data_IF_177914933722
#
_entry.id   IF_177914933722
#
_cell.length_a   1.000
_cell.length_b   1.000
_cell.length_c   1.000
_cell.angle_alpha   90.00
_cell.angle_beta   90.00
_cell.angle_gamma   90.00
#
_symmetry.space_group_name_H-M   'P 1'
#
loop_
_entity.id
_entity.type
_entity.pdbx_description
1 polymer ?
#
# COMPACT_ATOMS: atom_id res chain seq x y z
N UNK A 1 -3.07 24.95 -23.51
CA UNK A 1 -2.24 24.13 -22.88
C UNK A 1 -2.80 22.81 -22.25
N UNK A 2 -3.47 23.15 -20.70
CA UNK A 2 -4.16 22.29 -20.05
C UNK A 2 -5.12 21.31 -20.95
N UNK A 3 -6.22 21.97 -21.69
CA UNK A 3 -6.98 21.60 -22.55
C UNK A 3 -6.52 20.17 -23.70
N UNK A 4 -6.05 20.76 -24.35
CA UNK A 4 -4.65 20.04 -25.22
C UNK A 4 -3.87 18.67 -25.05
N UNK A 5 -3.56 18.96 -23.68
CA UNK A 5 -2.84 17.93 -22.95
C UNK A 5 -4.09 16.75 -22.45
N UNK A 6 -5.25 17.18 -21.84
CA UNK A 6 -6.60 16.59 -21.49
C UNK A 6 -7.63 15.84 -22.99
N UNK A 7 -7.35 16.45 -23.83
CA UNK A 7 -7.77 15.74 -25.22
C UNK A 7 -6.75 14.71 -25.46
N UNK A 8 -5.33 14.88 -25.51
CA UNK A 8 -4.75 14.09 -25.69
C UNK A 8 -4.59 13.08 -25.11
N UNK A 9 -4.79 13.04 -23.64
CA UNK A 9 -5.01 11.75 -22.82
C UNK A 9 -6.18 10.94 -22.75
N UNK A 10 -7.51 11.58 -23.30
CA UNK A 10 -8.52 11.16 -23.79
C UNK A 10 -8.55 10.31 -25.36
N UNK A 11 -7.41 10.65 -26.01
CA UNK A 11 -6.82 10.03 -27.12
C UNK A 11 -6.24 8.85 -27.07
N UNK A 12 -5.60 8.64 -25.88
CA UNK A 12 -5.21 7.35 -25.80
C UNK A 12 -5.34 5.96 -25.41
N UNK A 13 -6.97 5.84 -25.73
CA UNK A 13 -7.50 4.75 -25.07
C UNK A 13 -6.60 3.00 -26.08
N UNK A 14 -6.64 3.52 -26.92
CA UNK A 14 -6.34 1.94 -27.46
C UNK A 14 -4.82 1.84 -27.20
N UNK A 15 -3.73 2.89 -26.68
CA UNK A 15 -2.37 2.61 -25.95
C UNK A 15 -2.09 1.72 -24.91
N UNK A 16 -3.42 2.91 -24.19
CA UNK A 16 -3.64 1.81 -22.60
C UNK A 16 -3.87 0.88 -22.67
N UNK A 17 -4.88 0.28 -23.50
CA UNK A 17 -5.22 -1.23 -23.42
C UNK A 17 -4.24 -2.56 -23.71
N UNK A 18 -3.32 -1.19 -24.99
CA UNK A 18 -1.68 -2.49 -25.68
C UNK A 18 -1.24 -2.39 -24.59
N UNK A 19 -0.70 -1.12 -23.80
CA UNK A 19 0.14 -1.04 -22.33
C UNK A 19 -0.35 -1.91 -21.56
N UNK A 20 -1.67 -2.04 -21.32
CA UNK A 20 -2.26 -3.61 -20.22
C UNK A 20 -2.18 -5.19 -20.65
N UNK A 21 -1.84 -4.67 -21.60
CA UNK A 21 -1.57 -6.20 -22.46
C UNK A 21 -0.51 -6.54 -22.44
N UNK A 22 0.39 -5.54 -22.72
CA UNK A 22 2.14 -6.27 -22.54
C UNK A 22 2.38 -6.52 -20.98
N UNK A 23 1.93 -5.86 -20.16
CA UNK A 23 2.28 -6.06 -18.72
C UNK A 23 1.43 -7.12 -18.24
N UNK A 24 0.05 -7.12 -18.27
CA UNK A 24 -0.47 -9.13 -17.79
C UNK A 24 0.12 -10.12 -18.74
N UNK A 25 0.06 -9.89 -19.41
CA UNK A 25 1.24 -10.68 -20.59
C UNK A 25 2.62 -11.15 -19.65
N UNK A 26 3.06 -10.31 -18.81
CA UNK A 26 4.50 -10.69 -18.13
C UNK A 26 4.28 -10.57 -16.63
N UNK A 27 3.70 -12.04 -15.91
CA UNK A 27 3.51 -12.34 -14.74
C UNK A 27 5.12 -11.79 -14.38
N UNK A 28 5.11 -10.92 -12.67
CA UNK A 28 5.92 -10.53 -11.85
C UNK A 28 5.67 -10.87 -11.11
N UNK A 29 5.35 -12.58 -10.33
CA UNK A 29 5.21 -12.76 -9.00
C UNK A 29 7.06 -13.03 -8.18
N UNK A 30 6.75 -12.35 -7.01
CA UNK A 30 7.78 -12.50 -6.11
C UNK A 30 8.41 -13.91 -6.22
N UNK A 31 9.99 -14.41 -6.13
CA UNK A 31 10.52 -15.53 -5.63
C UNK A 31 9.58 -16.40 -4.42
N UNK A 32 9.36 -15.42 -3.69
CA UNK A 32 8.73 -15.75 -2.19
C UNK A 32 7.12 -16.97 -2.89
N UNK A 33 6.52 -16.06 -4.33
CA UNK A 33 5.28 -16.70 -4.31
C UNK A 33 6.08 -17.71 -5.64
N UNK A 34 6.93 -17.86 -5.78
CA UNK A 34 7.40 -19.63 -6.64
C UNK A 34 7.69 -18.88 -8.24
N UNK A 35 7.43 -17.27 -7.95
CA UNK A 35 8.26 -16.18 -9.49
C UNK A 35 9.44 -16.45 -9.89
N UNK A 36 9.67 -15.76 -11.02
CA UNK A 36 10.73 -15.23 -11.36
C UNK A 36 11.38 -13.49 -10.81
N UNK A 37 10.10 -12.85 -10.16
CA UNK A 37 10.37 -11.34 -10.22
C UNK A 37 10.08 -10.51 -11.20
N UNK A 38 10.01 -9.08 -11.37
CA UNK A 38 9.71 -8.09 -12.04
C UNK A 38 10.76 -7.87 -13.67
N UNK A 39 11.53 -8.79 -13.67
CA UNK A 39 12.72 -8.48 -14.86
C UNK A 39 12.10 -8.64 -16.02
N UNK A 40 11.43 -9.35 -16.72
CA UNK A 40 10.45 -9.50 -17.95
C UNK A 40 9.64 -8.23 -18.02
N UNK A 41 8.82 -7.71 -17.23
CA UNK A 41 8.25 -6.63 -17.46
C UNK A 41 8.71 -5.37 -17.06
N UNK A 42 9.58 -5.45 -16.38
CA UNK A 42 11.01 -4.14 -16.37
C UNK A 42 11.50 -3.74 -17.56
N UNK A 43 12.00 -4.93 -18.20
CA UNK A 43 12.34 -4.93 -19.75
C UNK A 43 11.46 -4.57 -21.04
N UNK A 44 9.96 -4.68 -20.47
CA UNK A 44 9.04 -4.39 -21.45
C UNK A 44 8.78 -3.09 -21.36
N UNK A 45 8.12 -2.61 -20.01
CA UNK A 45 8.28 -0.99 -19.57
C UNK A 45 9.82 -0.06 -20.20
N UNK A 46 10.69 -0.57 -20.21
CA UNK A 46 11.63 0.00 -20.52
C UNK A 46 11.59 0.37 -21.94
N UNK A 47 11.15 -0.93 -22.74
CA UNK A 47 11.37 -0.58 -24.22
C UNK A 47 9.95 0.03 -24.50
N UNK A 48 9.02 0.39 -23.91
CA UNK A 48 7.85 1.21 -23.88
C UNK A 48 8.15 2.90 -23.59
N UNK A 49 9.05 3.19 -22.59
CA UNK A 49 9.85 4.10 -21.78
C UNK A 49 10.48 4.93 -23.11
N UNK A 50 11.49 3.93 -23.56
CA UNK A 50 12.31 4.16 -24.79
C UNK A 50 11.71 5.05 -26.31
N UNK A 51 10.48 4.53 -26.49
CA UNK A 51 10.01 5.31 -27.45
C UNK A 51 9.57 6.78 -27.30
N UNK A 52 8.94 6.87 -25.73
CA UNK A 52 9.30 8.19 -25.21
C UNK A 52 10.51 9.09 -25.12
N UNK A 53 10.32 10.31 -25.18
CA UNK A 53 11.34 11.48 -24.70
C UNK A 53 11.85 11.58 -23.91
N UNK A 54 11.64 10.79 -22.73
CA UNK A 54 12.65 11.04 -21.58
C UNK A 54 13.78 11.52 -21.31
N UNK A 55 14.33 12.43 -20.68
CA UNK A 55 15.78 13.08 -20.33
C UNK A 55 16.77 11.66 -19.75
N UNK A 56 16.11 11.49 -18.98
CA UNK A 56 16.94 9.78 -18.58
C UNK A 56 15.93 8.37 -18.12
N UNK A 57 16.06 7.20 -18.22
CA UNK A 57 15.88 6.51 -17.96
C UNK A 57 16.73 5.42 -17.41
N UNK A 58 16.99 5.05 -15.64
CA UNK A 58 17.54 4.62 -15.13
C UNK A 58 17.22 3.13 -14.27
N UNK A 59 17.64 2.37 -14.17
CA UNK A 59 17.85 1.00 -13.53
C UNK A 59 18.32 1.10 -12.21
N UNK A 60 17.64 0.74 -11.02
CA UNK A 60 17.96 0.35 -10.01
C UNK A 60 17.39 -1.04 -9.55
N UNK A 61 18.17 -1.69 -9.21
CA UNK A 61 18.87 -2.93 -9.10
C UNK A 61 18.83 -3.48 -7.48
N UNK A 62 18.29 -3.93 -6.36
CA UNK A 62 18.46 -4.72 -5.82
C UNK A 62 18.66 -6.14 -5.66
N UNK A 63 19.83 -6.47 -4.45
CA UNK A 63 20.15 -7.64 -5.34
C UNK A 63 19.51 -8.69 -4.74
N UNK A 64 18.68 -9.91 -5.14
CA UNK A 64 18.01 -11.25 -4.97
C UNK A 64 18.67 -12.39 -5.65
N UNK A 65 19.43 -13.09 -4.92
CA UNK A 65 19.93 -14.35 -5.56
C UNK A 65 18.67 -15.47 -6.42
N UNK A 66 17.92 -15.43 -5.79
CA UNK A 66 16.38 -16.24 -6.22
C UNK A 66 15.47 -15.48 -7.27
N UNK A 67 15.94 -14.61 -7.47
CA UNK A 67 14.85 -13.44 -8.85
C UNK A 67 15.81 -13.81 -10.15
N UNK A 68 15.07 -13.59 -10.72
CA UNK A 68 15.83 -13.63 -12.48
C UNK A 68 17.24 -12.77 -12.52
N UNK A 69 18.11 -13.00 -13.33
CA UNK A 69 19.15 -12.52 -13.17
C UNK A 69 19.76 -11.96 -11.92
N UNK A 70 19.26 -12.66 -11.22
CA UNK A 70 19.77 -11.97 -9.24
C UNK A 70 19.49 -10.44 -9.32
N UNK A 71 18.61 -10.19 -9.44
CA UNK A 71 18.23 -9.08 -9.39
C UNK A 71 16.80 -8.56 -9.09
N UNK A 72 16.13 -7.64 -8.31
CA UNK A 72 14.82 -7.20 -8.22
C UNK A 72 14.93 -5.81 -9.11
N UNK A 73 14.43 -5.31 -9.94
CA UNK A 73 14.97 -4.40 -10.73
C UNK A 73 13.40 -3.20 -10.58
N UNK A 74 14.05 -2.05 -10.06
CA UNK A 74 13.01 -0.84 -10.33
C UNK A 74 13.73 0.35 -11.80
N UNK A 75 12.71 0.80 -11.58
CA UNK A 75 12.72 1.59 -13.19
C UNK A 75 12.38 3.26 -12.50
N UNK A 76 13.07 4.43 -13.14
CA UNK A 76 13.43 5.59 -12.72
C UNK A 76 13.41 6.20 -14.32
N UNK A 77 12.13 7.06 -15.06
CA UNK A 77 12.14 7.48 -16.13
C UNK A 77 11.47 9.05 -15.70
N UNK A 78 13.02 10.36 -16.01
CA UNK A 78 12.40 11.36 -15.78
C UNK A 78 12.66 12.34 -16.89
N UNK A 79 11.65 12.98 -16.89
CA UNK A 79 11.07 14.25 -17.52
C UNK A 79 11.28 15.73 -16.92
N UNK A 80 12.43 16.10 -17.73
CA UNK A 80 12.64 17.54 -16.98
C UNK A 80 11.91 18.58 -17.32
N UNK A 81 11.35 19.65 -15.92
CA UNK A 81 10.56 20.89 -16.06
C UNK A 81 11.19 22.09 -16.59
N UNK A 82 10.34 23.38 -16.19
CA UNK A 82 11.31 24.40 -16.08
C UNK A 82 12.01 24.74 -15.15
N UNK A 83 11.95 24.15 -14.18
CA UNK A 83 12.62 24.19 -12.58
C UNK A 83 12.57 22.90 -12.18
N UNK A 84 13.80 22.28 -12.06
CA UNK A 84 14.53 21.14 -11.25
C UNK A 84 14.46 21.11 -9.98
N UNK A 85 14.18 22.21 -9.36
CA UNK A 85 14.33 22.43 -7.62
C UNK A 85 12.73 21.22 -6.43
N UNK A 86 11.97 20.91 -7.94
CA UNK A 86 11.00 20.00 -7.01
C UNK A 86 11.00 18.93 -8.12
N UNK A 87 10.54 17.42 -7.95
CA UNK A 87 10.20 16.87 -8.83
C UNK A 87 8.72 16.06 -8.61
N UNK A 88 7.51 15.92 -9.34
CA UNK A 88 6.62 15.55 -8.91
C UNK A 88 6.63 14.10 -9.18
N UNK A 89 7.07 13.06 -8.76
CA UNK A 89 6.81 11.50 -8.64
C UNK A 89 5.95 10.72 -9.02
N UNK A 90 5.41 10.16 -9.61
CA UNK A 90 4.11 9.16 -10.02
C UNK A 90 5.07 7.44 -9.85
N UNK A 91 4.60 7.00 -8.82
CA UNK A 91 5.01 5.56 -8.07
C UNK A 91 3.99 4.59 -8.38
N UNK A 92 4.37 3.38 -9.26
CA UNK A 92 3.81 2.36 -9.69
C UNK A 92 4.71 1.25 -9.41
N UNK A 93 3.94 -0.26 -8.52
CA UNK A 93 4.70 -1.12 -8.60
C UNK A 93 4.42 -2.22 -9.62
N UNK A 94 5.46 -3.11 -10.12
CA UNK A 94 5.66 -4.01 -11.80
C UNK A 94 5.41 -5.33 -10.88
N UNK A 95 5.22 -5.58 -9.99
CA UNK A 95 4.85 -7.21 -9.17
C UNK A 95 3.49 -7.57 -8.77
N UNK A 96 2.78 -8.61 -8.59
CA UNK A 96 1.60 -8.80 -8.78
C UNK A 96 1.78 -10.36 -7.65
N UNK A 97 0.27 -10.42 -7.34
CA UNK A 97 -0.12 -11.47 -6.32
C UNK A 97 -0.21 -12.45 -6.99
N UNK A 98 -0.40 -13.67 -6.60
CA UNK A 98 -0.54 -14.95 -7.42
C UNK A 98 -2.36 -15.29 -7.52
N UNK A 99 -2.72 -15.30 -8.68
CA UNK A 99 -3.93 -15.69 -9.09
C UNK A 99 -4.75 -16.50 -8.34
N UNK A 100 -4.17 -17.21 -7.44
CA UNK A 100 -4.94 -18.22 -7.01
C UNK A 100 -5.25 -19.68 -7.43
N UNK A 101 -7.07 -20.14 -6.74
CA UNK A 101 -7.44 -21.15 -7.87
C UNK A 101 -8.01 -20.87 -9.39
N UNK A 102 -7.30 -20.74 -10.26
CA UNK A 102 -7.79 -20.56 -11.78
C UNK A 102 -8.98 -21.07 -12.10
N UNK A 103 -9.89 -22.11 -11.10
CA UNK A 103 -11.17 -22.48 -11.44
C UNK A 103 -12.16 -21.53 -11.22
N UNK A 104 -11.48 -20.31 -10.38
CA UNK A 104 -12.26 -19.17 -10.35
C UNK A 104 -12.07 -18.27 -11.31
N UNK A 105 -11.37 -18.04 -12.69
CA UNK A 105 -10.88 -17.34 -13.28
C UNK A 105 -11.73 -17.62 -14.21
N UNK A 106 -13.06 -16.66 -15.04
CA UNK A 106 -13.57 -16.68 -16.13
C UNK A 106 -12.65 -16.73 -17.62
N UNK A 107 -11.53 -15.68 -17.41
CA UNK A 107 -10.29 -16.31 -18.25
C UNK A 107 -9.15 -16.82 -17.71
N UNK A 108 -8.40 -16.40 -18.73
CA UNK A 108 -6.70 -16.69 -18.24
C UNK A 108 -6.07 -15.68 -17.72
N UNK A 109 -5.96 -15.17 -16.49
CA UNK A 109 -5.53 -14.29 -15.28
C UNK A 109 -3.92 -13.47 -16.31
N UNK A 110 -3.54 -14.21 -17.06
CA UNK A 110 -2.45 -13.78 -18.08
C UNK A 110 -2.75 -13.25 -19.38
N UNK A 111 -3.22 -13.13 -19.50
CA UNK A 111 -4.22 -12.58 -20.84
C UNK A 111 -5.50 -11.64 -20.65
N UNK A 112 -5.03 -10.45 -21.02
CA UNK A 112 -5.77 -9.48 -20.91
C UNK A 112 -7.15 -9.59 -21.61
N UNK A 113 -8.04 -9.91 -21.14
CA UNK A 113 -9.76 -9.68 -22.09
C UNK A 113 -10.28 -8.44 -21.81
N UNK A 114 -10.35 -7.98 -22.60
CA UNK A 114 -11.25 -6.59 -23.01
C UNK A 114 -12.57 -6.90 -23.09
N UNK A 115 -13.89 -6.18 -22.74
CA UNK A 115 -15.12 -6.67 -22.91
C UNK A 115 -15.57 -5.16 -22.35
N UNK A 116 -16.34 -4.66 -23.67
CA UNK A 116 -16.33 -3.74 -23.84
C UNK A 116 -14.98 -2.62 -23.16
N UNK A 117 -15.39 -1.45 -22.27
CA UNK A 117 -14.47 -0.97 -21.51
C UNK A 117 -13.88 -1.42 -20.29
N UNK A 118 -14.14 -2.58 -19.91
CA UNK A 118 -13.56 -3.17 -18.61
C UNK A 118 -12.74 -4.29 -19.62
N UNK A 119 -11.53 -3.97 -18.59
CA UNK A 119 -10.17 -5.25 -18.50
C UNK A 119 -9.92 -5.79 -17.61
N UNK A 120 -9.98 -7.28 -17.67
CA UNK A 120 -9.50 -8.35 -17.01
C UNK A 120 -8.37 -9.26 -16.91
N UNK A 121 -7.81 -9.42 -15.94
CA UNK A 121 -6.40 -9.86 -16.01
C UNK A 121 -5.70 -9.44 -14.42
N UNK A 122 -5.03 -10.45 -13.65
CA UNK A 122 -3.87 -10.22 -12.54
C UNK A 122 -2.67 -9.21 -12.99
N UNK A 123 -3.04 -7.63 -12.20
CA UNK A 123 -2.46 -6.43 -11.96
C UNK A 123 -3.03 -5.86 -13.00
N UNK A 124 -4.03 -5.73 -13.41
CA UNK A 124 -4.66 -5.15 -14.66
C UNK A 124 -5.19 -3.18 -13.67
N UNK A 125 -5.83 -3.83 -11.90
CA UNK A 125 -6.18 -2.72 -11.17
C UNK A 125 -5.03 -2.07 -10.56
N UNK A 126 -4.42 -3.57 -10.02
CA UNK A 126 -3.45 -3.59 -9.18
C UNK A 126 -1.73 -4.07 -9.42
N UNK A 127 -1.24 -2.90 -10.07
CA UNK A 127 -1.12 -1.78 -9.91
C UNK A 127 -0.54 -1.34 -11.60
N UNK A 128 -1.36 -1.70 -12.62
CA UNK A 128 -0.73 -1.52 -13.94
C UNK A 128 -1.51 -0.44 -14.09
N UNK A 129 -2.61 -0.14 -13.68
CA UNK A 129 -3.75 1.06 -13.96
C UNK A 129 -2.58 2.14 -13.61
N UNK A 130 -2.27 2.37 -12.38
CA UNK A 130 -1.42 3.24 -11.81
C UNK A 130 0.24 3.87 -13.14
N UNK A 131 0.73 2.60 -13.49
CA UNK A 131 1.83 2.47 -14.11
C UNK A 131 0.95 3.20 -15.63
N UNK A 132 -0.11 2.71 -16.47
CA UNK A 132 -0.34 3.15 -17.71
C UNK A 132 -0.49 4.84 -17.42
N UNK A 133 -1.75 5.09 -16.32
CA UNK A 133 -1.97 6.25 -16.37
C UNK A 133 -0.72 7.43 -16.10
N UNK A 134 0.09 7.82 -15.45
CA UNK A 134 1.43 7.96 -15.23
C UNK A 134 2.34 8.07 -16.44
N UNK A 135 2.23 7.35 -17.42
CA UNK A 135 3.26 7.32 -18.82
C UNK A 135 1.95 7.95 -19.36
N UNK A 136 0.90 8.01 -19.49
CA UNK A 136 -0.23 8.95 -20.37
C UNK A 136 0.00 10.27 -19.90
N UNK A 137 0.39 10.91 -18.98
CA UNK A 137 0.91 12.37 -18.58
C UNK A 137 2.02 12.34 -18.94
N UNK A 138 3.11 11.55 -18.95
CA UNK A 138 4.08 11.94 -19.57
C UNK A 138 4.58 12.35 -21.01
N UNK A 139 3.56 11.28 -22.00
CA UNK A 139 3.46 10.75 -23.28
C UNK A 139 2.62 12.44 -23.50
N UNK A 140 1.70 12.80 -23.22
CA UNK A 140 0.87 13.83 -23.91
C UNK A 140 2.01 15.17 -23.75
N UNK A 141 2.29 15.24 -22.54
CA UNK A 141 3.44 16.34 -22.75
C UNK A 141 4.16 16.49 -23.36
N UNK A 142 4.95 15.16 -23.74
CA UNK A 142 6.13 14.98 -24.69
C UNK A 142 5.62 15.42 -25.92
N UNK A 143 4.43 14.52 -26.42
CA UNK A 143 3.86 14.93 -27.56
C UNK A 143 3.76 16.66 -28.11
N UNK A 144 2.76 16.86 -27.25
CA UNK A 144 2.70 18.81 -27.41
C UNK A 144 4.45 19.18 -27.22
N UNK A 145 5.27 18.81 -26.73
CA UNK A 145 7.08 19.40 -26.69
C UNK A 145 6.47 20.49 -25.12
N UNK A 146 5.46 20.03 -24.54
CA UNK A 146 5.34 21.15 -23.13
C UNK A 146 5.98 20.40 -22.14
N UNK A 147 6.90 20.88 -21.32
CA UNK A 147 7.66 21.21 -19.95
C UNK A 147 7.05 21.67 -18.85
N UNK A 148 6.51 20.61 -17.88
CA UNK A 148 5.92 21.59 -16.72
C UNK A 148 6.63 21.99 -15.99
N UNK A 149 5.73 22.47 -14.92
CA UNK A 149 6.99 23.35 -13.61
C UNK A 149 7.94 23.04 -13.35
N UNK A 150 7.43 21.89 -13.06
CA UNK A 150 8.36 21.18 -12.15
C UNK A 150 8.80 19.72 -12.76
N UNK A 151 10.31 19.18 -12.38
CA UNK A 151 10.37 17.97 -13.07
C UNK A 151 9.40 16.87 -12.49
N UNK A 152 9.25 15.93 -13.95
CA UNK A 152 8.11 14.60 -13.48
C UNK A 152 9.09 13.21 -13.64
N UNK A 153 9.18 12.41 -12.82
CA UNK A 153 9.95 11.19 -12.51
C UNK A 153 8.54 9.73 -12.47
N UNK A 154 8.83 9.01 -13.43
CA UNK A 154 8.10 7.65 -13.08
C UNK A 154 9.19 6.70 -12.32
N UNK A 155 8.28 6.27 -11.19
CA UNK A 155 9.09 5.49 -9.96
C UNK A 155 8.72 4.13 -10.61
N UNK A 156 8.80 3.02 -11.07
CA UNK A 156 7.89 1.66 -11.07
C UNK A 156 9.28 0.62 -10.42
N UNK A 157 8.64 0.38 -9.17
CA UNK A 157 9.24 -0.45 -8.08
C UNK A 157 8.77 -2.06 -8.39
N UNK A 158 9.90 -2.85 -8.14
CA UNK A 158 9.61 -4.17 -7.20
C UNK A 158 9.25 -4.27 -5.81
N UNK A 159 8.37 -5.40 -5.77
CA UNK A 159 8.28 -6.35 -4.53
C UNK A 159 7.22 -5.92 -3.44
N UNK A 160 6.27 -4.45 -4.12
CA UNK A 160 5.62 -3.93 -3.35
C UNK A 160 4.43 -5.18 -2.27
N UNK A 161 3.73 -5.94 -3.14
CA UNK A 161 2.73 -7.17 -2.42
C UNK A 161 4.00 -7.90 -1.58
N UNK A 162 5.17 -8.02 -1.36
CA UNK A 162 5.70 -8.75 -0.18
C UNK A 162 6.65 -8.22 1.12
N UNK A 163 6.29 -6.34 1.02
CA UNK A 163 7.03 -5.71 1.97
C UNK A 163 7.80 -4.73 1.32
N UNK A 164 8.15 -4.21 -0.05
CA UNK A 164 8.85 -3.29 -0.62
C UNK A 164 10.77 -3.56 -0.15
N UNK A 165 10.69 -4.50 0.69
CA UNK A 165 12.56 -4.54 0.64
C UNK A 165 12.99 -5.11 -0.02
N UNK A 166 13.00 -4.78 -1.73
CA UNK A 166 13.66 -4.73 -2.96
C UNK A 166 13.01 -3.50 -3.58
N UNK A 167 11.96 -2.66 -3.36
CA UNK A 167 11.51 -1.73 -3.95
C UNK A 167 11.14 -0.81 -3.56
N UNK A 168 10.45 0.01 -3.10
CA UNK A 168 9.90 1.30 -2.24
C UNK A 168 11.37 1.65 -1.19
N UNK A 169 11.12 0.68 -0.07
CA UNK A 169 11.90 0.45 0.96
C UNK A 169 13.54 0.67 0.37
N UNK A 170 13.51 -0.21 -0.54
CA UNK A 170 15.30 -0.57 -0.59
C UNK A 170 15.85 0.80 -1.15
N UNK A 171 15.15 1.54 -2.07
CA UNK A 171 15.47 2.81 -2.72
C UNK A 171 15.32 3.49 -1.94
N UNK A 172 14.75 4.36 -1.11
CA UNK A 172 14.31 4.89 0.12
C UNK A 172 15.49 4.95 1.18
N UNK A 173 16.16 3.59 1.46
CA UNK A 173 17.34 3.27 2.24
C UNK A 173 18.41 3.47 1.52
N UNK A 174 18.88 2.93 0.23
CA UNK A 174 19.68 2.84 0.00
C UNK A 174 20.17 3.58 -1.35
N UNK A 175 19.18 4.53 -1.80
CA UNK A 175 19.00 5.48 -2.99
C UNK A 175 18.46 6.74 -2.42
N UNK A 176 18.01 7.28 -1.42
CA UNK A 176 17.93 8.88 -0.95
C UNK A 176 18.44 10.00 -1.81
N UNK A 177 19.33 9.90 -1.88
CA UNK A 177 20.20 10.29 -2.65
C UNK A 177 19.36 11.15 -4.38
N UNK A 178 18.53 10.35 -4.93
CA UNK A 178 17.23 10.25 -5.90
C UNK A 178 16.24 11.53 -5.96
N UNK A 179 15.76 11.54 -4.24
CA UNK A 179 15.07 12.66 -3.99
C UNK A 179 15.43 13.68 -3.63
N UNK A 180 14.64 14.96 -3.71
CA UNK A 180 14.54 16.36 -3.50
C UNK A 180 13.82 16.63 -2.34
N UNK A 181 14.06 17.79 -0.90
CA UNK A 181 13.68 17.62 0.28
C UNK A 181 12.22 17.92 -0.28
N UNK A 182 11.71 18.79 -1.48
CA UNK A 182 10.68 19.13 -1.62
C UNK A 182 10.33 18.41 -3.05
N UNK A 183 10.13 17.53 -3.15
CA UNK A 183 9.15 16.70 -4.03
C UNK A 183 8.53 16.06 -3.33
N UNK A 184 7.13 15.59 -4.23
CA UNK A 184 6.11 15.23 -4.08
C UNK A 184 5.36 14.12 -4.85
N UNK A 185 5.11 13.15 -4.23
CA UNK A 185 4.73 11.52 -4.58
C UNK A 185 2.85 11.61 -5.08
N UNK A 186 2.75 10.65 -5.83
CA UNK A 186 1.30 10.62 -6.37
C UNK A 186 1.31 8.79 -6.30
N UNK A 187 1.04 7.98 -5.29
CA UNK A 187 1.05 6.75 -4.86
C UNK A 187 -0.26 5.83 -5.73
N UNK A 188 -0.61 5.46 -6.94
CA UNK A 188 -2.04 5.10 -7.19
C UNK A 188 -2.27 4.02 -7.00
N UNK A 189 -2.27 3.39 -5.74
CA UNK A 189 -2.45 2.58 -5.14
C UNK A 189 -3.51 1.67 -4.27
N UNK A 190 -4.08 3.00 -3.66
CA UNK A 190 -5.36 2.80 -2.76
C UNK A 190 -6.27 3.61 -3.75
N UNK A 191 -7.66 3.75 -3.52
CA UNK A 191 -8.65 4.49 -4.03
C UNK A 191 -10.07 3.85 -3.78
N UNK A 192 -11.32 4.40 -4.05
CA UNK A 192 -12.27 4.66 -3.91
C UNK A 192 -12.88 4.08 -6.12
N UNK A 193 -14.37 3.66 -6.32
CA UNK A 193 -14.49 3.81 -7.30
C UNK A 193 -15.28 5.30 -7.90
N UNK A 194 -15.76 6.16 -6.81
CA UNK A 194 -16.00 7.54 -7.36
C UNK A 194 -15.08 8.40 -7.68
N UNK A 195 -13.86 8.37 -7.01
CA UNK A 195 -12.49 8.88 -6.87
C UNK A 195 -12.72 10.20 -5.81
N UNK A 196 -13.68 9.81 -4.61
CA UNK A 196 -13.79 11.02 -3.42
C UNK A 196 -12.61 10.76 -2.99
N UNK A 197 -11.81 9.82 -2.20
CA UNK A 197 -10.95 9.44 -1.32
C UNK A 197 -9.84 9.90 -1.64
N UNK A 198 -8.92 10.54 -1.00
CA UNK A 198 -7.29 10.94 -1.49
C UNK A 198 -6.61 10.50 0.27
N UNK A 199 -5.89 9.37 0.19
CA UNK A 199 -5.73 8.92 1.31
C UNK A 199 -4.19 9.60 1.61
N UNK A 200 -3.72 10.31 2.72
CA UNK A 200 -2.88 11.24 3.11
C UNK A 200 -2.01 10.73 4.01
N UNK A 201 -2.21 9.45 5.16
CA UNK A 201 -1.95 8.62 6.63
C UNK A 201 -2.70 7.28 6.68
N UNK A 202 -1.82 6.77 7.44
CA UNK A 202 -1.54 5.68 7.94
C UNK A 202 -1.84 5.34 9.42
N UNK A 203 -2.26 4.27 9.73
CA UNK A 203 -2.03 3.60 11.31
C UNK A 203 -1.00 2.65 11.73
N UNK A 204 -0.29 2.65 12.38
CA UNK A 204 0.64 1.66 12.93
C UNK A 204 0.08 0.28 12.71
N UNK A 205 0.85 -0.76 12.79
CA UNK A 205 0.32 -2.07 12.46
C UNK A 205 1.11 -3.07 13.62
N UNK A 206 0.05 -3.85 14.67
CA UNK A 206 0.68 -4.16 15.27
C UNK A 206 -0.09 -5.83 15.38
N UNK A 207 0.32 -6.93 14.76
CA UNK A 207 -0.23 -7.69 14.69
C UNK A 207 0.48 -8.76 15.98
N UNK A 208 -0.08 -9.19 17.04
CA UNK A 208 0.80 -9.84 18.37
C UNK A 208 -0.19 -11.14 18.29
N UNK A 209 0.81 -12.56 18.49
CA UNK A 209 1.15 -13.87 18.79
C UNK A 209 1.00 -13.66 20.56
N UNK A 210 0.18 -13.94 21.26
CA UNK A 210 -0.29 -13.88 22.96
C UNK A 210 -0.28 -15.07 22.95
N UNK A 211 0.89 -15.70 23.60
CA UNK A 211 0.99 -16.93 24.33
C UNK A 211 0.88 -17.80 25.73
N UNK A 212 0.07 -18.34 26.65
CA UNK A 212 -0.33 -18.30 28.24
C UNK A 212 0.24 -19.97 28.59
N UNK A 213 1.12 -20.08 28.94
CA UNK A 213 1.64 -21.64 29.41
C UNK A 213 0.93 -21.48 31.21
N UNK A 214 0.61 -22.50 31.28
CA UNK A 214 -0.01 -22.78 32.84
C UNK A 214 0.61 -23.80 33.00
N UNK A 215 -0.48 -25.11 33.67
CA UNK A 215 -0.10 -26.30 34.02
C UNK A 215 -1.42 -27.35 33.84
N UNK A 216 -1.48 -27.83 32.78
CA UNK A 216 -2.64 -28.99 32.27
C UNK A 216 -2.83 -29.52 33.38
N UNK A 217 -4.14 -30.19 34.24
CA UNK A 217 -4.64 -30.93 35.03
C UNK A 217 -6.29 -31.55 34.80
N UNK A 218 -6.70 -32.25 35.55
CA UNK A 218 -8.34 -32.92 35.23
C UNK A 218 -8.87 -32.07 35.82
N UNK A 219 -10.02 -31.45 34.77
CA UNK A 219 -11.36 -30.47 35.27
C UNK A 219 -11.29 -29.91 36.63
N UNK A 220 -11.87 -31.29 37.39
CA UNK A 220 -12.59 -31.81 38.67
C UNK A 220 -11.08 -31.10 39.79
N UNK A 221 -10.29 -31.10 39.16
CA UNK A 221 -8.80 -30.83 40.59
C UNK A 221 -7.97 -29.33 40.10
N UNK A 222 -8.41 -28.20 40.20
CA UNK A 222 -7.87 -27.02 39.77
C UNK A 222 -6.92 -26.75 40.38
N UNK A 223 -7.04 -27.21 41.30
CA UNK A 223 -5.42 -26.98 42.77
C UNK A 223 -4.25 -27.53 42.04
N UNK A 224 -4.64 -28.73 41.42
CA UNK A 224 -3.25 -29.55 40.82
C UNK A 224 -2.62 -28.59 39.30
N UNK A 225 -3.26 -27.80 38.95
CA UNK A 225 -3.03 -27.30 37.56
C UNK A 225 -3.14 -25.64 37.64
N UNK A 226 -2.76 -25.03 36.32
CA UNK A 226 -2.48 -23.50 36.45
C UNK A 226 -3.35 -23.35 35.05
N UNK A 227 -4.54 -22.72 35.03
CA UNK A 227 -6.05 -22.95 33.83
C UNK A 227 -5.22 -21.39 33.28
N UNK A 228 -4.50 -21.91 31.82
CA UNK A 228 -3.78 -20.87 30.58
C UNK A 228 -4.93 -20.14 30.21
N UNK A 229 -5.99 -20.54 30.02
CA UNK A 229 -6.82 -20.45 28.97
C UNK A 229 -7.85 -19.22 30.58
N UNK A 230 -8.39 -19.26 31.31
CA UNK A 230 -9.03 -18.33 32.33
C UNK A 230 -7.78 -17.06 32.53
N UNK A 231 -6.67 -17.66 32.25
CA UNK A 231 -5.35 -16.09 32.38
C UNK A 231 -5.31 -15.45 31.11
N UNK A 232 -5.67 -16.26 30.20
CA UNK A 232 -5.69 -15.22 28.57
C UNK A 232 -7.10 -15.02 27.98
N UNK A 233 -8.10 -15.50 28.75
CA UNK A 233 -9.42 -14.81 29.17
C UNK A 233 -10.08 -13.52 29.86
N UNK A 234 -8.84 -13.44 31.20
CA UNK A 234 -8.47 -12.01 32.00
C UNK A 234 -7.51 -10.77 31.13
N UNK A 235 -6.29 -11.65 30.36
CA UNK A 235 -5.82 -10.71 29.82
C UNK A 235 -6.47 -9.89 28.65
N UNK A 236 -7.14 -11.04 28.06
CA UNK A 236 -8.05 -10.14 26.85
C UNK A 236 -9.05 -8.87 27.38
N UNK A 237 -9.60 -9.25 28.41
CA UNK A 237 -10.45 -8.30 29.28
C UNK A 237 -10.04 -7.10 29.48
N UNK A 238 -8.70 -7.30 30.16
CA UNK A 238 -7.96 -6.34 30.63
C UNK A 238 -7.21 -5.30 29.09
N UNK A 239 -6.92 -5.80 28.37
CA UNK A 239 -6.79 -5.32 27.27
C UNK A 239 -7.87 -4.11 26.40
N UNK A 240 -8.86 -4.12 27.13
CA UNK A 240 -10.10 -3.46 26.97
C UNK A 240 -9.59 -2.09 27.29
N UNK A 241 -8.32 -1.67 28.34
CA UNK A 241 -8.23 -0.50 28.77
C UNK A 241 -6.76 0.11 28.19
N UNK A 242 -6.55 -0.54 26.91
CA UNK A 242 -5.88 0.28 25.66
C UNK A 242 -6.53 1.07 25.54
N UNK A 243 -7.99 1.13 25.20
CA UNK A 243 -8.42 1.96 24.72
C UNK A 243 -8.81 3.59 25.55
N UNK A 244 -8.79 3.37 26.67
CA UNK A 244 -8.00 4.27 27.67
C UNK A 244 -6.64 5.13 28.07
N UNK A 245 -5.69 4.03 27.55
CA UNK A 245 -4.84 4.77 27.73
C UNK A 245 -4.33 5.27 26.61
N UNK A 246 -4.67 4.76 25.54
CA UNK A 246 -4.47 5.45 24.49
C UNK A 246 -5.58 6.39 23.47
N UNK A 247 -6.22 7.44 24.08
CA UNK A 247 -7.38 7.55 24.09
C UNK A 247 -7.65 8.76 22.51
N UNK A 248 -6.47 8.91 22.12
CA UNK A 248 -6.34 10.41 20.95
C UNK A 248 -7.05 9.73 19.91
N UNK A 249 -8.11 10.84 19.38
CA UNK A 249 -8.72 10.91 17.96
C UNK A 249 -8.31 11.79 17.08
N UNK A 250 -8.57 11.58 15.84
CA UNK A 250 -8.27 12.16 14.68
C UNK A 250 -9.38 11.98 13.49
N UNK A 251 -10.03 12.81 13.17
CA UNK A 251 -11.21 12.77 12.13
C UNK A 251 -10.58 12.46 10.93
N UNK A 252 -9.35 12.55 10.68
CA UNK A 252 -8.62 12.01 9.55
C UNK A 252 -9.04 10.59 9.20
N UNK A 253 -9.28 9.91 10.39
CA UNK A 253 -9.02 8.43 10.19
C UNK A 253 -10.28 7.51 10.22
N UNK A 254 -10.53 6.52 9.77
CA UNK A 254 -11.93 6.03 10.11
C UNK A 254 -11.56 3.84 10.80
N UNK A 255 -11.46 3.64 11.64
CA UNK A 255 -12.39 4.78 12.78
C UNK A 255 -11.44 6.33 13.56
N UNK A 256 -11.40 7.18 14.21
CA UNK A 256 -10.78 8.11 14.43
C UNK A 256 -9.89 7.41 15.54
N UNK A 257 -9.62 6.64 16.18
CA UNK A 257 -8.46 5.90 17.18
C UNK A 257 -8.37 4.63 16.57
N UNK A 258 -7.63 4.82 17.60
CA UNK A 258 -6.71 3.38 17.82
C UNK A 258 -7.55 2.37 17.67
N UNK A 259 -7.30 1.21 17.32
CA UNK A 259 -8.13 -0.34 17.97
C UNK A 259 -7.01 -1.37 18.38
N UNK A 260 -7.33 -1.94 19.14
CA UNK A 260 -7.14 -3.31 20.04
C UNK A 260 -7.80 -4.55 20.23
N UNK A 261 -7.95 -4.98 18.93
CA UNK A 261 -9.18 -6.28 18.62
C UNK A 261 -8.51 -7.69 19.03
N UNK A 262 -8.94 -8.64 19.61
CA UNK A 262 -8.55 -10.19 19.95
C UNK A 262 -9.38 -10.85 18.71
N UNK A 263 -8.65 -10.85 17.38
CA UNK A 263 -8.93 -11.43 16.64
C UNK A 263 -9.06 -12.89 15.96
N UNK A 264 -7.94 -13.67 16.62
CA UNK A 264 -8.06 -15.10 16.17
C UNK A 264 -7.66 -15.90 17.85
N UNK A 265 -8.00 -17.30 18.21
CA UNK A 265 -7.81 -18.18 19.24
C UNK A 265 -7.12 -19.43 18.27
N UNK A 266 -6.34 -20.03 18.92
CA UNK A 266 -5.87 -21.58 18.65
C UNK A 266 -6.71 -22.13 19.42
N UNK A 267 -6.91 -23.19 18.83
CA UNK A 267 -7.65 -24.86 19.67
C UNK A 267 -6.50 -24.84 20.87
N UNK A 268 -6.53 -25.40 22.10
CA UNK A 268 -5.78 -25.43 23.09
C UNK A 268 -6.43 -27.27 23.36
N UNK A 269 -6.93 -27.59 24.22
CA UNK A 269 -7.42 -28.88 24.93
C UNK A 269 -8.28 -29.65 24.28
N UNK A 270 -7.93 -30.80 23.71
CA UNK A 270 -9.49 -32.05 22.83
C UNK A 270 -10.91 -31.85 23.72
N UNK A 271 -10.80 -32.23 24.64
CA UNK A 271 -11.91 -32.86 25.62
C UNK A 271 -11.83 -31.81 26.81
N UNK A 272 -13.42 -31.69 27.23
CA UNK A 272 -13.94 -30.80 27.99
C UNK A 272 -13.18 -30.72 29.48
N UNK A 273 -13.34 -32.20 29.97
CA UNK A 273 -13.14 -32.49 31.11
C UNK A 273 -11.48 -32.11 31.24
N UNK A 274 -10.57 -31.21 30.96
CA UNK A 274 -9.30 -31.11 30.75
C UNK A 274 -8.79 -29.31 30.98
N UNK A 275 -8.41 -29.14 32.34
CA UNK A 275 -7.67 -27.56 32.44
C UNK A 275 -6.49 -27.33 31.29
N UNK A 276 -6.59 -26.68 30.19
CA UNK A 276 -5.72 -26.05 29.15
C UNK A 276 -4.21 -25.69 29.94
N UNK A 277 -3.13 -26.40 29.66
CA UNK A 277 -1.86 -25.88 30.12
C UNK A 277 -1.30 -25.16 29.34
N UNK A 278 -1.61 -24.88 27.82
CA UNK A 278 -1.33 -23.78 26.67
C UNK A 278 -2.36 -23.30 26.34
N UNK A 279 -2.43 -22.18 26.05
CA UNK A 279 -3.51 -21.27 25.31
C UNK A 279 -2.88 -20.16 24.78
N UNK A 280 -3.44 -19.85 23.46
CA UNK A 280 -3.29 -18.80 22.45
C UNK A 280 -3.97 -17.97 21.68
N UNK A 281 -3.59 -16.75 21.54
CA UNK A 281 -4.65 -15.92 21.11
C UNK A 281 -3.79 -14.71 20.18
N UNK A 282 -4.30 -13.89 19.63
CA UNK A 282 -3.89 -13.14 18.71
C UNK A 282 -4.71 -11.79 18.61
N UNK A 283 -4.04 -10.71 18.76
CA UNK A 283 -4.60 -9.31 18.54
C UNK A 283 -4.09 -8.75 17.61
N UNK A 284 -5.30 -7.88 16.98
CA UNK A 284 -4.42 -6.78 15.63
C UNK A 284 -4.63 -5.21 16.52
N UNK A 285 -3.93 -4.61 16.45
CA UNK A 285 -4.14 -2.99 17.22
C UNK A 285 -3.15 -2.28 15.55
N UNK A 286 -4.43 -1.39 15.95
CA UNK A 286 -4.44 -0.14 14.35
C UNK A 286 -3.98 1.04 15.22
N UNK A 287 -2.43 1.46 15.70
CA UNK A 287 -2.31 2.41 16.30
C UNK A 287 -2.02 3.59 15.47
N UNK A 288 -3.03 4.55 16.12
CA UNK A 288 -2.81 6.55 15.70
C UNK A 288 -0.88 6.51 15.59
N UNK A 289 -0.87 7.26 14.68
CA UNK A 289 0.65 7.54 14.62
C UNK A 289 1.78 8.24 16.03
N UNK A 290 0.67 8.85 16.46
CA UNK A 290 1.41 10.02 17.55
C UNK A 290 1.94 8.93 18.74
N UNK A 291 1.65 7.85 18.82
CA UNK A 291 1.95 6.62 20.09
C UNK A 291 3.24 5.63 19.11
N UNK A 292 4.40 5.35 19.43
CA UNK A 292 4.84 4.59 19.45
C UNK A 292 4.35 2.90 20.00
N UNK A 293 4.46 2.14 19.13
CA UNK A 293 4.20 0.88 18.88
C UNK A 293 4.69 0.13 20.60
N UNK A 294 5.97 0.51 20.69
CA UNK A 294 6.85 0.22 22.24
C UNK A 294 6.67 0.34 23.27
N UNK A 295 5.60 1.38 23.14
CA UNK A 295 4.61 2.13 24.73
C UNK A 295 3.64 1.16 24.49
N UNK A 296 2.40 0.72 23.47
CA UNK A 296 1.51 -0.08 23.74
C UNK A 296 2.01 -1.75 24.01
N UNK A 297 3.40 -2.05 23.64
CA UNK A 297 3.88 -3.06 23.78
C UNK A 297 4.02 -3.45 25.31
N UNK A 298 4.60 -2.13 25.78
CA UNK A 298 5.25 -2.10 27.06
C UNK A 298 4.18 -2.07 28.04
N UNK A 299 2.86 -1.16 27.81
CA UNK A 299 1.45 -1.53 28.35
C UNK A 299 0.73 -2.82 28.29
N UNK A 300 0.74 -3.62 27.08
CA UNK A 300 0.12 -5.39 27.04
C UNK A 300 1.52 -5.81 28.03
N UNK A 301 2.46 -5.72 28.26
CA UNK A 301 3.14 -6.36 29.22
C UNK A 301 3.16 -6.12 30.67
N UNK A 302 2.80 -5.07 30.84
CA UNK A 302 2.58 -4.83 32.17
C UNK A 302 1.31 -5.29 32.98
N UNK A 303 0.15 -5.68 31.49
CA UNK A 303 -0.98 -6.30 31.88
C UNK A 303 -0.63 -7.76 32.11
N UNK A 304 -0.42 -8.37 31.14
CA UNK A 304 0.01 -9.67 31.49
C UNK A 304 1.24 -10.02 32.58
N UNK A 305 2.47 -9.44 33.22
CA UNK A 305 2.57 -9.48 34.38
C UNK A 305 1.66 -9.47 35.48
N UNK A 306 1.04 -8.80 35.71
CA UNK A 306 0.05 -8.70 36.25
C UNK A 306 -0.92 -10.16 36.52
N UNK A 307 -1.22 -10.93 34.94
CA UNK A 307 -2.20 -11.66 34.79
C UNK A 307 -1.34 -13.41 35.43
N UNK A 308 -0.20 -13.18 34.79
CA UNK A 308 1.00 -13.96 35.86
C UNK A 308 1.27 -14.03 36.99
N UNK A 309 1.35 -13.38 37.81
CA UNK A 309 1.22 -13.18 38.85
C UNK A 309 -0.30 -13.73 39.68
N UNK A 310 -1.19 -13.05 39.30
CA UNK A 310 -2.15 -13.76 39.90
C UNK A 310 -3.15 -15.29 39.15
N UNK A 311 -2.56 -15.63 38.50
CA UNK A 311 -2.80 -16.98 37.91
C UNK A 311 -1.66 -17.90 37.91
N UNK A 312 -0.14 -17.56 37.94
CA UNK A 312 0.68 -18.32 38.13
C UNK A 312 1.65 -19.04 37.17
N UNK A 313 1.25 -18.08 35.83
CA UNK A 313 0.94 -19.01 34.47
C UNK A 313 2.32 -18.09 33.88
N UNK A 314 2.78 -18.06 33.14
CA UNK A 314 3.63 -16.94 32.35
C UNK A 314 3.49 -17.09 30.47
N UNK A 315 3.29 -15.89 30.39
CA UNK A 315 2.46 -15.14 29.15
C UNK A 315 4.13 -14.41 28.13
N UNK A 316 4.00 -15.24 26.88
CA UNK A 316 4.71 -14.65 25.91
C UNK A 316 4.59 -14.44 24.58
N UNK A 317 5.34 -12.46 24.14
CA UNK A 317 4.30 -12.25 23.10
C UNK A 317 5.49 -12.79 22.17
N UNK A 318 4.79 -12.54 20.70
CA UNK A 318 5.62 -13.07 19.54
C UNK A 318 4.85 -12.07 18.06
N UNK A 319 5.63 -11.31 17.72
CA UNK A 319 5.04 -10.15 17.13
C UNK A 319 5.09 -10.71 15.35
N UNK A 320 3.46 -10.61 14.43
CA UNK A 320 3.82 -11.22 13.26
C UNK A 320 3.68 -10.20 12.02
N UNK A 321 3.11 -9.17 12.60
CA UNK A 321 3.21 -7.44 12.07
C UNK A 321 3.99 -6.65 12.65
N UNK A 322 5.28 -5.81 12.82
CA UNK A 322 5.06 -4.66 13.33
C UNK A 322 5.70 -3.24 12.72
N UNK A 323 4.84 -2.51 12.45
CA UNK A 323 5.59 -1.28 11.19
C UNK A 323 4.49 -0.25 12.51
N UNK A 324 5.88 0.58 12.01
CA UNK A 324 5.43 2.36 12.85
C UNK A 324 4.87 3.24 11.81
N UNK A 325 3.59 3.82 11.94
CA UNK A 325 3.35 4.87 10.96
C UNK A 325 4.03 5.82 11.01
N UNK A 326 4.28 6.26 9.27
CA UNK A 326 4.87 7.18 8.96
C UNK A 326 3.98 9.04 9.03
N UNK A 327 4.36 9.53 9.96
CA UNK A 327 4.17 11.03 10.07
C UNK A 327 3.10 11.04 8.68
N UNK A 328 1.99 11.76 9.02
CA UNK A 328 0.83 12.36 7.88
C UNK A 328 1.24 13.42 6.73
N UNK A 329 0.99 12.88 5.98
CA UNK A 329 0.66 14.02 4.78
C UNK A 329 0.16 15.16 4.99
N UNK A 330 0.48 16.70 5.29
CA UNK A 330 -0.48 17.47 5.82
C UNK A 330 -2.00 17.63 4.80
N UNK A 331 -2.77 17.58 4.92
CA UNK A 331 -4.03 17.98 4.32
C UNK A 331 -4.30 18.86 3.18
N UNK A 332 -3.04 20.55 3.64
CA UNK A 332 -2.84 21.71 3.45
C UNK A 332 -2.04 21.75 2.24
N UNK A 333 -0.52 20.94 2.11
CA UNK A 333 -0.11 20.88 1.26
C UNK A 333 -0.27 21.25 -0.12
N UNK A 334 0.34 21.16 -1.46
CA UNK A 334 0.05 22.07 -2.20
C UNK A 334 -0.82 20.52 -3.39
N UNK A 335 -0.18 19.56 -3.18
CA UNK A 335 -0.37 18.61 -3.90
C UNK A 335 -1.81 17.97 -3.38
N UNK A 336 -2.03 17.96 -2.20
CA UNK A 336 -3.48 17.71 -1.40
C UNK A 336 -4.47 18.68 -2.02
N UNK A 337 -4.24 19.61 -2.18
CA UNK A 337 -5.55 20.94 -2.23
C UNK A 337 -5.72 20.94 -4.24
N UNK A 338 -4.31 20.94 -4.43
CA UNK A 338 -4.65 20.74 -6.64
C UNK A 338 -5.18 19.12 -6.49
N UNK A 339 -4.49 18.29 -5.74
CA UNK A 339 -5.92 17.00 -6.25
C UNK A 339 -6.74 17.12 -5.80
N UNK A 340 -7.49 17.68 -5.39
CA UNK A 340 -8.98 17.82 -4.38
C UNK A 340 -9.30 18.61 -5.78
N UNK A 341 -8.85 19.54 -6.75
CA UNK A 341 -9.62 20.36 -7.44
C UNK A 341 -9.54 19.62 -8.62
N UNK A 342 -8.53 19.06 -9.35
CA UNK A 342 -8.27 18.14 -10.05
C UNK A 342 -9.66 16.93 -10.11
N UNK A 343 -9.54 16.19 -9.20
CA UNK A 343 -10.78 15.10 -9.01
C UNK A 343 -11.59 16.04 -9.14
N UNK A 344 -12.51 17.27 -8.74
CA UNK A 344 -13.50 17.87 -8.58
C UNK A 344 -14.07 18.08 -10.35
N UNK A 345 -12.67 18.85 -10.92
CA UNK A 345 -12.69 19.22 -12.43
C UNK A 345 -13.08 17.99 -13.11
N UNK A 346 -12.72 16.98 -13.13
CA UNK A 346 -12.22 15.78 -13.85
C UNK A 346 -13.84 15.00 -13.55
N UNK A 347 -13.92 14.50 -12.63
CA UNK A 347 -14.94 13.42 -12.03
C UNK A 347 -15.92 14.13 -11.34
N UNK A 348 -16.18 15.55 -11.45
CA UNK A 348 -17.70 16.27 -10.85
C UNK A 348 -17.77 16.20 -9.54
N UNK A 349 -17.04 15.53 -8.41
CA UNK A 349 -17.23 15.16 -7.26
C UNK A 349 -16.65 16.59 -6.38
N UNK A 350 -17.74 16.90 -5.47
CA UNK A 350 -18.30 18.40 -4.87
C UNK A 350 -16.83 18.05 -4.11
N UNK A 351 -16.78 17.84 -2.87
CA UNK A 351 -15.99 17.34 -2.02
C UNK A 351 -15.26 16.76 -1.42
N UNK A 352 -13.73 16.17 -2.51
CA UNK A 352 -12.92 15.18 -2.32
C UNK A 352 -12.23 15.24 -0.94
N UNK A 353 -12.12 14.02 -0.41
CA UNK A 353 -11.76 14.11 1.27
C UNK A 353 -10.71 13.06 1.45
N UNK A 354 -9.48 14.07 2.35
CA UNK A 354 -8.40 13.56 3.04
C UNK A 354 -8.88 13.21 3.69
N UNK A 355 -7.99 11.25 3.29
CA UNK A 355 -8.59 10.52 4.12
C UNK A 355 -7.40 9.72 4.87
N UNK A 356 -7.24 9.07 6.68
CA UNK A 356 -5.87 8.06 6.92
C UNK A 356 -6.71 7.03 7.07
N UNK A 357 -6.10 5.73 6.73
CA UNK A 357 -6.42 4.35 6.49
C UNK A 357 -5.78 3.47 7.93
N UNK A 358 -6.61 2.54 8.18
CA UNK A 358 -5.93 1.64 9.26
C UNK A 358 -5.09 0.40 8.52
N UNK A 359 -4.22 0.66 7.00
CA UNK A 359 -3.98 -0.47 6.63
C UNK A 359 -2.23 0.54 6.57
N UNK A 360 -1.65 0.03 5.55
CA UNK A 360 -0.52 0.57 5.25
C UNK A 360 0.00 0.46 3.80
N UNK A 361 0.74 1.67 3.12
CA UNK A 361 1.05 1.79 2.07
C UNK A 361 2.27 1.98 1.47
N UNK A 362 2.90 1.75 0.12
CA UNK A 362 4.70 2.03 0.19
C UNK A 362 4.67 3.67 0.51
N UNK A 363 3.54 4.37 0.13
CA UNK A 363 3.13 5.93 0.71
C UNK A 363 4.21 6.32 1.94
N UNK A 364 3.99 4.96 3.18
CA UNK A 364 4.44 5.33 4.35
C UNK A 364 6.11 5.68 4.12
N UNK A 365 6.89 4.81 3.29
CA UNK A 365 8.32 5.01 2.98
C UNK A 365 8.80 6.71 2.51
N UNK A 366 8.39 7.36 1.60
CA UNK A 366 8.41 8.38 1.48
C UNK A 366 8.13 9.82 2.69
N UNK A 367 6.95 9.54 2.95
CA UNK A 367 6.49 9.85 4.08
C UNK A 367 7.18 10.08 5.18
N UNK A 368 8.20 9.06 5.18
CA UNK A 368 9.13 8.50 6.65
C UNK A 368 10.26 9.80 6.48
N UNK A 369 10.37 9.98 5.29
CA UNK A 369 11.69 10.92 4.60
C UNK A 369 11.25 12.04 4.26
N UNK A 370 10.31 12.51 4.91
CA UNK A 370 9.87 13.93 4.98
C UNK A 370 8.86 14.62 3.69
N UNK A 371 8.58 13.30 2.55
CA UNK A 371 8.26 13.73 1.32
C UNK A 371 6.83 14.08 1.67
N UNK A 372 5.92 15.08 0.82
CA UNK A 372 4.68 14.60 0.95
C UNK A 372 4.20 13.82 -0.11
N UNK A 373 3.48 12.72 0.43
CA UNK A 373 2.98 11.55 -0.72
C UNK A 373 1.39 11.88 -0.43
N UNK A 374 0.73 11.73 -1.48
CA UNK A 374 -0.57 10.90 -1.63
C UNK A 374 -1.35 10.19 -2.32
N UNK A 375 -1.98 9.23 -1.84
CA UNK A 375 -2.38 7.67 -2.52
C UNK A 375 -3.86 8.04 -3.06
N UNK A 376 -3.84 8.21 -4.33
CA UNK A 376 -5.64 8.33 -4.88
C UNK A 376 -4.82 7.50 -6.58
N UNK A 377 -6.38 6.79 -6.72
CA UNK A 377 -6.80 6.16 -7.95
C UNK A 377 -8.16 5.91 -7.73
N UNK A 378 -9.33 5.57 -9.18
CA UNK A 378 -10.26 5.07 -9.44
C UNK A 378 -9.83 3.59 -9.33
N UNK A 379 -10.52 3.18 -8.73
CA UNK A 379 -10.91 1.39 -8.57
C UNK A 379 -11.84 0.79 -8.57
N UNK A 380 -12.13 -0.65 -8.96
CA UNK A 380 -13.10 -1.09 -8.89
C UNK A 380 -13.23 -2.20 -7.53
N UNK A 381 -12.47 -2.37 -6.77
CA UNK A 381 -12.18 -3.01 -5.55
C UNK A 381 -11.82 -4.44 -5.79
N UNK A 382 -11.06 -4.80 -6.53
CA UNK A 382 -11.27 -6.34 -7.22
C UNK A 382 -9.87 -6.39 -7.57
N UNK A 383 -8.74 -5.75 -6.69
CA UNK A 383 -7.39 -6.20 -6.44
C UNK A 383 -7.66 -7.75 -5.39
N UNK A 384 -6.31 -8.69 -5.86
CA UNK A 384 -6.03 -9.48 -5.35
C UNK A 384 -7.22 -10.69 -5.30
N UNK A 385 -8.15 -10.37 -6.02
CA UNK A 385 -9.57 -11.29 -6.33
C UNK A 385 -9.66 -12.13 -7.44
N UNK A 386 -9.97 -13.23 -7.91
CA UNK A 386 -9.84 -13.94 -9.07
C UNK A 386 -10.78 -12.96 -9.97
N UNK A 387 -10.92 -12.68 -11.27
CA UNK A 387 -11.42 -12.32 -12.24
C UNK A 387 -11.33 -10.91 -11.66
N UNK A 388 -9.62 -9.99 -11.33
CA UNK A 388 -9.17 -8.84 -11.10
C UNK A 388 -9.52 -7.72 -12.57
N UNK A 389 -10.09 -6.46 -12.33
CA UNK A 389 -10.65 -5.81 -13.36
C UNK A 389 -10.24 -4.22 -13.15
N UNK A 390 -10.29 -3.48 -14.09
CA UNK A 390 -10.26 -2.03 -14.21
C UNK A 390 -10.53 -1.61 -15.36
N UNK A 391 -11.31 -0.45 -15.10
CA UNK A 391 -11.92 0.40 -16.43
C UNK A 391 -10.86 1.69 -17.37
N UNK A 392 -11.39 0.97 -19.02
CA UNK A 392 -10.30 2.28 -19.54
C UNK A 392 -10.60 3.45 -18.86
N UNK A 393 -12.02 4.12 -18.60
CA UNK A 393 -12.02 5.22 -18.53
C UNK A 393 -11.58 5.51 -16.88
N UNK A 394 -11.50 4.66 -15.86
CA UNK A 394 -10.55 5.02 -15.29
C UNK A 394 -8.99 5.16 -15.18
N UNK A 395 -8.34 4.78 -15.95
CA UNK A 395 -7.41 5.04 -16.44
C UNK A 395 -6.89 6.27 -17.05
N UNK A 396 -7.87 6.77 -18.18
CA UNK A 396 -8.04 7.88 -18.66
C UNK A 396 -8.25 9.14 -17.73
N UNK A 397 -9.40 8.69 -16.61
CA UNK A 397 -9.51 9.88 -15.17
C UNK A 397 -8.39 10.18 -14.88
N UNK A 398 -8.34 8.68 -14.07
CA UNK A 398 -6.19 9.00 -13.59
C UNK A 398 -5.34 9.74 -14.37
N UNK A 399 -5.34 9.83 -15.09
CA UNK A 399 -4.34 10.33 -15.86
C UNK A 399 -4.81 12.04 -15.93
N UNK A 400 -5.71 12.50 -16.06
CA UNK A 400 -6.67 13.92 -16.09
C UNK A 400 -6.15 14.19 -15.17
N UNK A 401 -6.79 13.44 -14.01
CA UNK A 401 -6.46 14.13 -12.61
C UNK A 401 -5.04 14.57 -12.09
N UNK A 402 -3.93 13.47 -12.31
CA UNK A 402 -2.35 13.66 -12.19
C UNK A 402 -1.89 14.72 -13.22
N UNK A 403 -2.66 15.10 -14.71
CA UNK A 403 -1.46 16.28 -15.20
C UNK A 403 -2.46 17.32 -14.64
N UNK A 404 -3.71 17.41 -14.18
CA UNK A 404 -4.33 18.96 -13.80
C UNK A 404 -3.43 19.17 -12.72
N UNK A 405 -3.22 18.10 -12.00
CA UNK A 405 -2.55 18.57 -10.62
C UNK A 405 -1.13 18.91 -10.99
N UNK A 406 -0.92 17.99 -11.56
CA UNK A 406 0.94 18.70 -11.56
C UNK A 406 0.65 19.93 -12.35
N UNK A 407 -0.01 20.36 -13.14
CA UNK A 407 0.17 21.68 -14.10
C UNK A 407 -0.37 22.64 -12.91
N UNK A 408 -1.38 22.72 -11.67
CA UNK A 408 -1.50 23.43 -11.35
C UNK A 408 -0.34 23.77 -9.55
N UNK A 409 0.56 22.44 -9.80
CA UNK A 409 0.98 22.50 -8.37
C UNK A 409 1.46 23.65 -7.89
N UNK A 410 2.36 24.72 -9.28
CA UNK A 410 2.76 26.21 -8.64
C UNK A 410 2.15 27.44 -8.21
N UNK A 411 0.85 27.39 -8.95
CA UNK A 411 -0.21 28.22 -8.21
C UNK A 411 -0.81 28.03 -7.47
N UNK A 412 -0.90 27.00 -6.85
CA UNK A 412 -1.65 26.12 -5.56
C UNK A 412 -0.63 26.58 -4.47
N UNK A 413 -1.39 27.65 -3.75
CA UNK A 413 -0.32 28.13 -2.56
C UNK A 413 -1.58 27.77 -0.83
#
# INVERSE_FOLDING_TARGET
MKEEILKKIASYEDYAVELQRGLTARPALSPASGGEGEYDKAKYLESELKKLKFDSIEWINAPQKEAKNGIRPNLVARYKGKDSSKTVWFMGHMDVVPPGDLKLWKTNPWELKLDGRMMYGRGVEDNQQAIVASMLVARAMMELNYRPDYDIALLFCADEETGSGYGADYIAEKHPEIFGKEDMFFVPDSGVEDGSLIEVAEKSILWMQVTTKGVQCHGSRPNAGKNSFKAAADLITRYQSLYEKFPAKDELYEPPYSTFEPTKKEANVPNINTIPGEDIFYMDCRVMPQYKLEDVKAEMRRMADEVEKKYGVSISFKPHQEVQAAPPTDPNVPIVKCLKNAITEVLGVKEPRAYGIGGGTVAAFFRKMGLASVVYAQLNGTEHMPNESTKIDYIINDAKVFAITTLSLKDCK
#
